data_IF_814663339745
#
_entry.id   IF_814663339745
#
_cell.length_a   1.000
_cell.length_b   1.000
_cell.length_c   1.000
_cell.angle_alpha   90.00
_cell.angle_beta   90.00
_cell.angle_gamma   90.00
#
_symmetry.space_group_name_H-M   'P 1'
#
loop_
_entity.id
_entity.type
_entity.pdbx_description
1 polymer ?
#
# COMPACT_ATOMS: atom_id res chain seq x y z
N UNK A 1 14.57 -5.15 4.75
CA UNK A 1 13.36 -5.14 5.74
C UNK A 1 13.16 -5.87 6.15
N UNK A 2 12.89 -6.60 7.49
CA UNK A 2 12.30 -8.17 7.49
C UNK A 2 10.48 -7.43 7.70
N UNK A 3 9.69 -8.71 6.89
CA UNK A 3 8.22 -8.14 6.54
C UNK A 3 7.68 -7.56 7.69
N UNK A 4 7.53 -8.03 8.86
CA UNK A 4 7.26 -7.48 10.31
C UNK A 4 7.41 -6.05 10.13
N UNK A 5 8.49 -5.43 10.11
CA UNK A 5 9.10 -4.15 10.43
C UNK A 5 8.61 -3.25 8.90
N UNK A 6 7.99 -3.88 7.76
CA UNK A 6 7.10 -3.18 6.64
C UNK A 6 5.91 -2.89 7.01
N UNK A 7 5.61 -4.32 7.74
CA UNK A 7 3.62 -3.92 8.01
C UNK A 7 3.65 -3.32 9.49
N UNK A 8 4.69 -2.99 10.77
CA UNK A 8 4.42 -1.77 11.25
C UNK A 8 4.79 -0.08 10.98
N UNK A 9 5.85 -0.09 9.99
CA UNK A 9 5.59 0.91 9.44
C UNK A 9 4.71 1.05 8.16
N UNK A 10 3.94 0.65 7.49
CA UNK A 10 2.73 0.72 7.04
C UNK A 10 1.92 1.25 7.57
N UNK A 11 1.80 -0.02 9.10
CA UNK A 11 0.83 0.13 10.14
C UNK A 11 0.53 2.01 10.65
N UNK A 12 1.81 2.62 11.01
CA UNK A 12 2.12 4.10 11.92
C UNK A 12 1.36 5.15 10.51
N UNK A 13 1.76 5.16 9.39
CA UNK A 13 1.52 5.55 8.37
C UNK A 13 -0.16 5.90 8.02
N UNK A 14 -0.69 5.30 8.81
CA UNK A 14 -2.02 5.15 8.65
C UNK A 14 -2.76 5.18 10.50
N UNK A 15 -1.97 6.33 11.15
CA UNK A 15 -2.33 6.02 12.58
C UNK A 15 -3.06 4.65 13.10
N UNK A 16 -2.26 3.58 13.24
CA UNK A 16 -2.58 1.96 13.19
C UNK A 16 -4.03 2.06 13.13
N UNK A 17 -4.78 2.47 11.92
CA UNK A 17 -6.36 1.72 11.27
C UNK A 17 -5.54 0.67 10.67
N UNK A 18 -5.98 -0.36 11.27
CA UNK A 18 -5.55 -1.51 10.18
C UNK A 18 -6.71 -1.92 8.95
N UNK A 19 -8.21 -1.48 9.24
CA UNK A 19 -8.97 -1.17 8.17
C UNK A 19 -8.98 0.04 7.17
N UNK A 20 -8.30 0.86 7.20
CA UNK A 20 -7.93 1.65 6.33
C UNK A 20 -6.47 1.44 5.83
N UNK A 21 -5.68 0.91 6.58
CA UNK A 21 -4.14 0.16 5.86
C UNK A 21 -4.79 -1.20 4.61
N UNK A 22 -5.87 -1.56 5.29
CA UNK A 22 -6.11 -2.76 4.19
C UNK A 22 -6.98 -2.35 2.67
N UNK A 23 -7.85 -1.01 2.47
CA UNK A 23 -8.19 -0.41 1.76
C UNK A 23 -7.63 0.28 1.33
N UNK A 24 -5.97 0.71 1.46
CA UNK A 24 -5.36 1.09 0.69
C UNK A 24 -4.49 0.36 -0.34
N UNK A 25 -4.47 -0.50 0.59
CA UNK A 25 -3.28 -2.14 -0.15
C UNK A 25 -4.49 -2.12 -1.27
N UNK A 26 -5.48 -3.09 -1.15
CA UNK A 26 -6.56 -3.26 -2.03
C UNK A 26 -6.82 -2.09 -3.37
N UNK A 27 -6.67 -0.60 -3.03
CA UNK A 27 -7.06 0.06 -3.91
C UNK A 27 -6.07 0.01 -4.65
N UNK A 28 -4.48 -0.38 -3.90
CA UNK A 28 -3.36 0.20 -4.60
C UNK A 28 -3.07 -1.21 -5.35
N UNK A 29 -3.41 -2.35 -5.11
CA UNK A 29 -3.20 -3.62 -5.90
C UNK A 29 -4.21 -3.34 -7.27
N UNK A 30 -5.21 -3.09 -7.17
CA UNK A 30 -6.36 -3.14 -8.02
C UNK A 30 -5.53 -1.79 -9.12
N UNK A 31 -4.54 -0.56 -8.68
CA UNK A 31 -4.26 -0.15 -9.64
C UNK A 31 -3.21 -0.69 -10.39
N UNK A 32 -2.12 -1.08 -9.46
CA UNK A 32 -1.03 -2.15 -9.99
C UNK A 32 -1.28 -2.93 -10.94
N UNK A 33 -2.53 -3.79 -10.80
CA UNK A 33 -3.10 -5.00 -11.75
C UNK A 33 -3.47 -4.06 -13.18
N UNK A 34 -4.12 -2.83 -13.25
CA UNK A 34 -5.03 -2.15 -13.67
C UNK A 34 -3.67 -1.58 -14.81
N UNK A 35 -1.86 -1.95 -14.14
CA UNK A 35 -1.14 -1.15 -15.48
C UNK A 35 -0.28 -0.37 -14.38
N UNK A 36 -0.62 0.36 -13.76
CA UNK A 36 -0.02 1.57 -12.55
C UNK A 36 1.80 1.23 -12.65
N UNK A 37 2.56 2.53 -12.37
CA UNK A 37 3.35 1.86 -12.23
C UNK A 37 3.87 2.38 -10.62
N UNK A 38 4.67 1.04 -10.49
CA UNK A 38 5.28 0.92 -8.83
C UNK A 38 6.80 1.75 -8.68
N UNK A 39 6.33 2.49 -7.31
CA UNK A 39 6.95 3.79 -6.68
C UNK A 39 8.28 2.98 -5.91
N UNK A 40 8.43 1.90 -5.55
CA UNK A 40 9.78 1.05 -4.75
C UNK A 40 10.61 0.48 -5.47
N UNK A 41 10.56 0.46 -7.23
CA UNK A 41 11.60 -0.24 -7.85
C UNK A 41 11.15 -1.38 -8.09
N UNK A 42 10.15 -1.91 -7.59
CA UNK A 42 9.41 -3.99 -7.28
C UNK A 42 9.49 -4.25 -9.13
N UNK A 43 10.21 -5.80 -8.99
CA UNK A 43 9.40 -5.99 -10.12
C UNK A 43 7.86 -7.10 -10.15
N UNK A 44 7.37 -5.98 -10.76
CA UNK A 44 5.75 -6.87 -10.74
C UNK A 44 5.16 -7.78 -10.86
N UNK A 45 6.05 -8.94 -11.82
CA UNK A 45 5.92 -10.22 -12.32
C UNK A 45 6.53 -11.02 -11.46
N UNK A 46 7.75 -10.37 -10.30
CA UNK A 46 8.18 -11.58 -9.59
C UNK A 46 7.66 -11.32 -7.96
N UNK A 47 7.18 -10.24 -7.52
CA UNK A 47 7.20 -9.53 -6.54
C UNK A 47 5.04 -9.85 -6.37
N UNK A 48 4.51 -9.85 -5.26
CA UNK A 48 3.20 -10.11 -4.92
C UNK A 48 3.06 -8.64 -4.57
N UNK A 49 1.53 -8.19 -5.57
CA UNK A 49 1.59 -6.85 -5.45
C UNK A 49 1.23 -6.09 -4.03
N UNK A 50 0.23 -7.04 -3.10
CA UNK A 50 0.26 -6.80 -1.93
C UNK A 50 1.38 -6.59 -0.71
N UNK A 51 2.98 -6.88 -1.13
CA UNK A 51 3.99 -6.95 -0.95
C UNK A 51 4.06 -5.65 -1.01
N UNK A 52 4.01 -5.11 -2.63
CA UNK A 52 4.45 -4.00 -2.98
C UNK A 52 3.99 -2.64 -2.58
N UNK A 53 2.71 -3.17 -2.73
CA UNK A 53 1.28 -1.66 -2.15
C UNK A 53 2.50 -1.53 -0.13
N UNK A 54 2.26 -2.52 0.35
CA UNK A 54 2.37 -2.38 1.48
C UNK A 54 3.91 -1.94 1.67
N UNK A 55 4.94 -2.09 1.28
CA UNK A 55 6.02 -1.45 0.91
C UNK A 55 5.87 0.02 0.80
N UNK A 56 5.46 0.77 -0.81
CA UNK A 56 5.11 1.96 -1.31
C UNK A 56 4.13 3.03 -0.06
N UNK A 57 3.32 2.17 1.21
CA UNK A 57 2.68 2.82 2.33
C UNK A 57 3.65 2.56 2.84
N UNK A 58 4.37 2.05 3.41
CA UNK A 58 5.54 2.06 4.47
C UNK A 58 6.79 2.57 4.63
N UNK A 59 7.12 3.00 3.31
CA UNK A 59 7.97 4.29 2.55
C UNK A 59 7.25 5.43 2.50
N UNK A 60 5.45 6.25 2.75
CA UNK A 60 5.11 7.20 2.81
C UNK A 60 4.81 7.60 1.21
N UNK A 61 5.04 6.99 0.22
CA UNK A 61 4.58 7.24 -1.45
C UNK A 61 3.23 6.79 -1.32
N UNK A 62 2.37 6.64 -0.72
CA UNK A 62 0.95 6.35 -1.04
C UNK A 62 0.44 7.13 0.50
N UNK A 63 -0.24 8.05 0.55
CA UNK A 63 -1.30 8.51 1.30
C UNK A 63 -2.46 8.47 1.14
N UNK A 64 -3.45 8.84 2.34
CA UNK A 64 -4.64 8.79 2.28
C UNK A 64 -5.40 10.20 2.02
N UNK A 65 -5.78 10.60 1.09
CA UNK A 65 -6.04 12.20 0.65
C UNK A 65 -7.65 12.39 1.14
N UNK A 66 -8.51 11.67 0.77
CA UNK A 66 -10.02 11.48 1.45
C UNK A 66 -10.37 10.32 1.34
N UNK A 67 -11.70 10.25 2.60
CA UNK A 67 -12.52 9.09 1.96
C UNK A 67 -13.84 9.95 1.68
N UNK A 68 -14.82 9.32 0.39
CA UNK A 68 -15.87 9.83 0.09
C UNK A 68 -16.61 9.15 0.53
N UNK A 69 -17.91 9.99 0.77
CA UNK A 69 -19.07 9.30 0.93
C UNK A 69 -19.61 8.75 0.00
N UNK A 70 -20.07 7.43 -0.37
CA UNK A 70 -20.87 7.12 -1.46
C UNK A 70 -22.55 7.55 -1.24
N UNK A 71 -23.22 8.36 -1.53
CA UNK A 71 -24.78 8.35 -1.35
C UNK A 71 -25.50 7.59 -1.93
#
# INVERSE_FOLDING_TARGET
MRTEQIAAKALEQVNNDRYVLANMIFKRVKQLNNGAPNLVGANLKLEKLADVAMREIAEGKLVLERIEEMD
#
